data_IF_715577060631
#
_entry.id   IF_715577060631
#
_cell.length_a   1.000
_cell.length_b   1.000
_cell.length_c   1.000
_cell.angle_alpha   90.00
_cell.angle_beta   90.00
_cell.angle_gamma   90.00
#
_symmetry.space_group_name_H-M   'P 1'
#
loop_
_entity.id
_entity.type
_entity.pdbx_description
1 polymer ?
#
# COMPACT_ATOMS: atom_id res chain seq x y z
N UNK A 1 -9.55 -28.95 -25.95
CA UNK A 1 -10.58 -28.94 -25.58
C UNK A 1 -10.00 -27.64 -25.23
N UNK A 2 -11.48 -26.29 -24.69
CA UNK A 2 -11.45 -25.47 -23.17
C UNK A 2 -11.02 -25.90 -22.44
N UNK A 3 -9.92 -25.13 -21.72
CA UNK A 3 -9.84 -24.62 -20.30
C UNK A 3 -10.33 -24.54 -19.57
N UNK A 4 -11.54 -24.80 -18.82
CA UNK A 4 -12.22 -24.32 -18.19
C UNK A 4 -12.49 -24.37 -16.80
N UNK A 5 -11.68 -23.49 -15.91
CA UNK A 5 -11.81 -23.76 -14.29
C UNK A 5 -12.79 -23.42 -13.38
N UNK A 6 -12.84 -24.46 -12.78
CA UNK A 6 -13.92 -24.22 -11.46
C UNK A 6 -15.30 -24.78 -12.11
N UNK A 7 -15.42 -25.17 -13.86
CA UNK A 7 -16.76 -25.26 -14.44
C UNK A 7 -16.91 -24.00 -14.53
N UNK A 8 -16.77 -22.90 -14.84
CA UNK A 8 -17.11 -21.47 -14.84
C UNK A 8 -16.43 -20.73 -15.47
N UNK A 9 -14.83 -20.96 -15.24
CA UNK A 9 -13.99 -19.28 -15.93
C UNK A 9 -13.26 -20.03 -17.27
N UNK A 10 -13.45 -19.74 -18.27
CA UNK A 10 -13.14 -20.16 -18.92
C UNK A 10 -11.60 -19.61 -19.27
N UNK A 11 -10.25 -20.21 -19.30
CA UNK A 11 -8.73 -19.80 -19.35
C UNK A 11 -8.24 -19.26 -20.65
N UNK A 12 -7.85 -17.95 -20.64
CA UNK A 12 -7.63 -17.08 -21.66
C UNK A 12 -5.84 -17.04 -22.06
N UNK A 13 -5.71 -15.93 -22.21
CA UNK A 13 -4.22 -15.73 -22.66
C UNK A 13 -3.38 -15.58 -20.87
N UNK A 14 -2.28 -16.05 -21.33
CA UNK A 14 -1.24 -15.23 -20.10
C UNK A 14 -0.83 -13.81 -20.30
N UNK A 15 -1.15 -13.42 -19.04
CA UNK A 15 -1.08 -11.80 -18.73
C UNK A 15 0.41 -11.37 -17.92
N UNK A 16 0.81 -12.56 -17.32
CA UNK A 16 1.94 -11.80 -16.32
C UNK A 16 2.41 -13.47 -15.57
N UNK A 17 3.60 -13.11 -14.81
CA UNK A 17 4.23 -14.28 -13.74
C UNK A 17 4.94 -13.81 -12.79
N UNK A 18 3.92 -13.78 -11.49
CA UNK A 18 4.28 -13.34 -10.13
C UNK A 18 5.40 -14.09 -9.59
N UNK A 19 5.79 -13.88 -8.45
CA UNK A 19 7.04 -14.36 -7.60
C UNK A 19 6.24 -15.86 -7.50
N UNK A 20 4.78 -16.11 -7.77
CA UNK A 20 4.56 -17.09 -6.60
C UNK A 20 3.67 -18.32 -7.80
N UNK A 21 3.70 -17.97 -9.13
CA UNK A 21 2.68 -18.37 -10.01
C UNK A 21 2.73 -17.68 -10.89
N UNK A 22 2.01 -18.38 -12.11
CA UNK A 22 1.65 -17.92 -13.60
C UNK A 22 0.30 -16.74 -13.23
N UNK A 23 -0.01 -15.65 -14.17
CA UNK A 23 -1.33 -14.90 -14.36
C UNK A 23 -1.69 -15.27 -15.63
N UNK A 24 -3.29 -15.38 -15.98
CA UNK A 24 -3.83 -15.10 -17.11
C UNK A 24 -5.24 -14.83 -16.84
N UNK A 25 -5.26 -14.22 -17.92
CA UNK A 25 -7.08 -13.47 -18.13
C UNK A 25 -7.57 -15.19 -18.06
N UNK A 26 -9.27 -14.32 -17.62
CA UNK A 26 -10.28 -15.59 -17.85
C UNK A 26 -11.26 -14.84 -18.21
N UNK A 27 -12.34 -15.87 -18.47
CA UNK A 27 -14.05 -14.99 -18.98
C UNK A 27 -14.70 -16.02 -18.22
N UNK A 28 -15.50 -15.44 -17.05
CA UNK A 28 -16.81 -16.01 -16.52
C UNK A 28 -17.88 -16.37 -17.74
N UNK A 29 -17.82 -17.94 -17.91
CA UNK A 29 -18.92 -18.02 -19.03
C UNK A 29 -20.16 -17.70 -18.87
N UNK A 30 -20.86 -17.55 -17.86
CA UNK A 30 -21.75 -17.31 -17.32
C UNK A 30 -22.23 -15.84 -17.65
N UNK A 31 -21.66 -15.27 -17.27
CA UNK A 31 -21.79 -13.48 -17.20
C UNK A 31 -21.15 -12.78 -17.73
N UNK A 32 -20.20 -13.30 -18.73
CA UNK A 32 -19.01 -12.34 -19.63
C UNK A 32 -17.80 -11.78 -19.15
N UNK A 33 -18.05 -11.72 -17.64
CA UNK A 33 -17.59 -11.01 -16.55
C UNK A 33 -15.30 -11.28 -16.44
N UNK A 34 -14.77 -10.70 -17.78
CA UNK A 34 -13.38 -10.41 -17.33
C UNK A 34 -12.46 -10.46 -15.73
N UNK A 35 -12.13 -11.70 -15.51
CA UNK A 35 -11.22 -12.01 -14.73
C UNK A 35 -9.71 -12.24 -14.56
N UNK A 36 -9.19 -12.26 -13.03
CA UNK A 36 -7.29 -12.79 -13.53
C UNK A 36 -7.43 -14.03 -12.25
N UNK A 37 -6.46 -15.01 -13.39
CA UNK A 37 -6.50 -15.80 -12.54
C UNK A 37 -5.40 -16.14 -12.57
N UNK A 38 -4.75 -16.30 -10.73
CA UNK A 38 -3.42 -16.63 -10.37
C UNK A 38 -3.45 -18.65 -10.24
N UNK A 39 -2.18 -19.50 -10.73
CA UNK A 39 -1.96 -20.56 -10.85
C UNK A 39 -0.69 -20.75 -10.24
N UNK A 40 -0.38 -21.46 -9.00
CA UNK A 40 0.52 -22.26 -7.91
C UNK A 40 0.65 -23.33 -7.92
N UNK A 41 1.41 -24.23 -8.69
CA UNK A 41 1.80 -25.44 -8.70
C UNK A 41 1.84 -26.38 -7.66
N UNK A 42 0.44 -27.08 -7.78
CA UNK A 42 0.03 -27.85 -6.08
C UNK A 42 1.73 -28.42 -5.22
N UNK A 43 2.46 -29.16 -6.05
CA UNK A 43 4.09 -29.45 -5.71
C UNK A 43 5.09 -28.64 -5.23
N UNK A 44 4.74 -27.10 -5.13
CA UNK A 44 5.61 -26.46 -4.52
C UNK A 44 6.18 -26.71 -3.43
N UNK A 45 7.17 -26.26 -3.27
CA UNK A 45 7.55 -26.52 -1.84
C UNK A 45 7.55 -25.50 -0.57
N UNK A 46 6.69 -24.73 -1.34
CA UNK A 46 6.31 -23.75 -0.17
C UNK A 46 5.10 -22.65 -0.28
N UNK A 47 3.65 -23.46 -0.72
CA UNK A 47 2.94 -23.15 -1.16
C UNK A 47 1.94 -22.24 -0.32
N UNK A 48 1.82 -21.16 -1.16
CA UNK A 48 1.10 -19.65 -0.71
C UNK A 48 -0.17 -19.21 -0.91
N UNK A 49 -0.46 -19.65 -1.71
CA UNK A 49 -2.13 -19.30 -2.63
C UNK A 49 -3.04 -19.82 -1.85
N UNK A 50 -3.08 -20.65 -1.13
CA UNK A 50 -4.52 -20.85 0.04
C UNK A 50 -4.34 -19.97 1.33
N UNK A 51 -2.91 -19.63 1.62
CA UNK A 51 -2.86 -18.49 2.95
C UNK A 51 -3.64 -16.88 2.49
N UNK A 52 -3.09 -16.94 1.14
CA UNK A 52 -3.01 -15.95 0.12
C UNK A 52 -4.88 -15.36 -0.09
N UNK A 53 -5.32 -16.55 -0.84
CA UNK A 53 -6.55 -16.82 -1.10
C UNK A 53 -7.64 -16.14 0.64
N UNK A 54 -7.70 -17.07 1.63
CA UNK A 54 -7.88 -16.56 2.62
C UNK A 54 -7.98 -15.50 3.46
N UNK A 55 -6.19 -14.29 2.57
CA UNK A 55 -6.45 -13.36 2.76
C UNK A 55 -7.39 -12.04 1.81
N UNK A 56 -7.34 -12.66 0.71
CA UNK A 56 -8.58 -11.56 0.17
C UNK A 56 -10.08 -11.78 0.58
N UNK A 57 -10.48 -13.18 0.98
CA UNK A 57 -11.60 -13.44 1.75
C UNK A 57 -11.66 -12.50 2.81
N UNK A 58 -10.89 -12.32 3.90
CA UNK A 58 -11.09 -11.77 5.04
C UNK A 58 -10.93 -10.26 4.79
N UNK A 59 -10.40 -9.61 3.90
CA UNK A 59 -10.21 -8.38 3.07
C UNK A 59 -10.79 -7.36 3.01
N UNK A 60 -11.92 -8.83 1.69
CA UNK A 60 -13.14 -8.88 0.99
C UNK A 60 -13.87 -7.30 1.29
N UNK A 61 -14.63 -6.70 0.81
CA UNK A 61 -15.27 -4.89 0.82
C UNK A 61 -14.52 -4.03 1.86
N UNK A 62 -12.93 -4.01 1.56
CA UNK A 62 -11.91 -2.87 1.86
C UNK A 62 -11.83 -1.71 0.62
N UNK A 63 -11.98 -0.94 0.69
CA UNK A 63 -11.87 -0.20 -0.34
C UNK A 63 -10.70 -0.48 -1.20
N UNK A 64 -10.47 -1.24 -2.52
CA UNK A 64 -9.40 -1.43 -3.10
C UNK A 64 -8.86 -2.76 -2.76
N UNK A 65 -9.58 -3.33 -2.62
CA UNK A 65 -9.12 -4.90 -2.50
C UNK A 65 -9.74 -5.37 -3.38
N UNK A 66 -9.20 -6.60 -4.01
CA UNK A 66 -10.15 -7.51 -5.05
C UNK A 66 -10.92 -8.32 -4.99
N UNK A 67 -12.23 -8.63 -5.33
CA UNK A 67 -12.88 -9.70 -4.66
C UNK A 67 -12.10 -11.11 -5.07
N UNK A 68 -12.02 -11.91 -4.65
CA UNK A 68 -12.17 -13.63 -4.47
C UNK A 68 -13.32 -14.03 -4.92
N UNK A 69 -13.45 -14.49 -6.62
CA UNK A 69 -14.29 -15.31 -6.85
C UNK A 69 -14.16 -16.97 -6.57
N UNK A 70 -13.61 -17.08 -7.03
CA UNK A 70 -13.18 -18.88 -6.51
C UNK A 70 -11.81 -18.73 -6.41
N UNK A 71 -11.60 -19.94 -5.44
CA UNK A 71 -10.41 -20.96 -5.11
C UNK A 71 -10.71 -22.13 -5.50
N UNK A 72 -9.90 -23.24 -5.50
CA UNK A 72 -9.74 -24.20 -5.84
C UNK A 72 -8.22 -25.02 -5.66
N UNK A 73 -8.44 -26.32 -6.08
CA UNK A 73 -7.18 -27.16 -6.59
C UNK A 73 -7.60 -28.01 -8.01
N UNK A 74 -6.89 -27.95 -9.11
CA UNK A 74 -7.30 -28.69 -10.62
C UNK A 74 -5.81 -28.93 -11.11
N UNK A 75 -6.35 -30.74 -10.97
CA UNK A 75 -4.90 -31.58 -11.47
C UNK A 75 -3.62 -30.85 -10.63
N UNK A 76 -2.45 -30.38 -11.35
CA UNK A 76 -1.08 -30.23 -10.07
C UNK A 76 -1.19 -28.78 -9.96
N UNK A 77 -2.73 -28.17 -9.80
CA UNK A 77 -2.51 -26.55 -9.89
C UNK A 77 -3.52 -26.03 -8.33
N UNK A 78 -2.96 -25.21 -7.77
CA UNK A 78 -3.94 -24.71 -6.82
C UNK A 78 -3.95 -23.29 -7.70
N UNK A 79 -5.58 -22.61 -7.66
CA UNK A 79 -5.96 -22.15 -8.59
C UNK A 79 -7.10 -20.75 -7.74
N UNK A 80 -6.49 -19.64 -8.10
CA UNK A 80 -7.25 -18.61 -7.65
C UNK A 80 -8.15 -17.39 -8.64
N UNK A 81 -9.27 -17.33 -8.31
CA UNK A 81 -9.88 -15.93 -9.13
C UNK A 81 -10.24 -14.74 -8.63
N UNK A 82 -9.88 -13.93 -9.04
CA UNK A 82 -9.90 -12.69 -8.34
C UNK A 82 -10.55 -11.29 -9.29
N UNK A 83 -11.23 -10.46 -8.90
CA UNK A 83 -11.56 -9.71 -9.92
C UNK A 83 -10.39 -8.86 -10.82
N UNK A 84 -10.42 -8.69 -12.50
CA UNK A 84 -9.22 -7.98 -13.07
C UNK A 84 -9.36 -6.34 -13.00
N UNK A 85 -7.76 -6.19 -12.87
CA UNK A 85 -7.82 -4.76 -12.70
C UNK A 85 -7.02 -4.82 -13.71
N UNK A 86 -6.78 -3.21 -13.61
CA UNK A 86 -5.85 -1.92 -14.91
C UNK A 86 -4.54 -2.48 -14.73
N UNK A 87 -3.45 -1.42 -15.04
CA UNK A 87 -2.33 -1.32 -14.95
C UNK A 87 -1.65 -1.04 -13.50
N UNK A 88 -0.49 -1.39 -13.67
CA UNK A 88 0.22 -1.36 -12.06
C UNK A 88 0.80 -0.13 -12.30
N UNK A 89 1.19 0.78 -10.71
CA UNK A 89 1.74 1.82 -10.46
C UNK A 89 3.08 1.75 -11.26
N UNK A 90 3.83 0.61 -11.36
CA UNK A 90 5.33 0.29 -12.53
C UNK A 90 4.99 0.46 -13.96
N UNK A 91 3.50 0.24 -14.39
CA UNK A 91 3.24 0.05 -15.74
C UNK A 91 3.16 1.77 -16.15
N UNK A 92 1.93 2.16 -15.50
CA UNK A 92 1.90 3.69 -15.53
C UNK A 92 3.37 4.75 -15.78
N UNK A 93 4.00 3.98 -14.44
CA UNK A 93 5.10 4.92 -14.25
C UNK A 93 6.39 4.91 -15.47
N UNK A 94 6.09 3.89 -15.94
CA UNK A 94 7.14 3.44 -17.14
C UNK A 94 6.11 4.14 -18.59
N UNK A 95 5.38 4.15 -18.58
CA UNK A 95 4.18 5.13 -19.30
C UNK A 95 4.53 6.43 -19.20
N UNK A 96 4.89 7.15 -18.23
CA UNK A 96 4.78 8.61 -17.73
C UNK A 96 6.24 8.59 -17.68
N UNK A 97 7.09 8.20 -19.23
CA UNK A 97 8.60 8.53 -18.64
C UNK A 97 9.26 7.92 -17.53
N UNK A 98 9.23 7.33 -16.68
CA UNK A 98 9.62 7.20 -15.35
C UNK A 98 10.17 8.54 -14.63
N UNK A 99 8.80 9.40 -14.65
CA UNK A 99 8.67 10.21 -13.55
C UNK A 99 7.07 10.75 -13.59
N UNK A 100 6.65 10.85 -12.33
CA UNK A 100 5.69 11.31 -11.49
C UNK A 100 5.49 12.97 -11.97
N UNK A 101 4.65 13.43 -11.83
CA UNK A 101 4.33 15.00 -11.44
C UNK A 101 4.25 14.78 -9.41
N UNK A 102 4.21 16.35 -8.71
CA UNK A 102 4.14 16.03 -7.54
C UNK A 102 2.46 15.88 -6.97
N UNK A 103 1.78 16.77 -8.24
CA UNK A 103 0.42 16.42 -7.62
C UNK A 103 -0.39 14.97 -8.25
N UNK A 104 0.58 13.97 -8.94
CA UNK A 104 -0.10 12.50 -9.09
C UNK A 104 0.58 11.86 -8.40
N UNK A 105 1.75 11.96 -7.13
CA UNK A 105 2.15 11.52 -6.48
C UNK A 105 1.65 11.75 -4.94
N UNK A 106 1.09 13.04 -5.06
CA UNK A 106 0.42 13.29 -3.38
C UNK A 106 -0.93 12.85 -3.72
N UNK A 107 -1.95 12.33 -4.71
CA UNK A 107 -2.80 12.03 -5.23
C UNK A 107 -2.63 10.31 -5.08
N UNK A 108 -1.69 9.65 -4.97
CA UNK A 108 -1.26 8.90 -5.01
C UNK A 108 -1.54 8.49 -3.36
N UNK A 109 -0.32 9.15 -2.55
CA UNK A 109 0.40 8.99 -1.24
C UNK A 109 -1.01 8.50 -0.50
N UNK A 110 -2.33 9.59 -0.50
CA UNK A 110 -3.51 9.11 0.26
C UNK A 110 -4.61 8.16 0.08
N UNK A 111 -4.43 7.68 -1.54
CA UNK A 111 -5.07 6.48 -1.53
C UNK A 111 -4.11 5.49 -0.82
N UNK A 112 -2.81 5.66 -1.27
CA UNK A 112 -1.69 4.26 -0.63
C UNK A 112 -1.34 3.57 0.90
N UNK A 113 -1.94 4.87 1.54
CA UNK A 113 -1.62 5.02 2.79
C UNK A 113 -3.05 4.58 3.89
N UNK A 114 -4.38 4.80 2.78
CA UNK A 114 -5.27 4.78 3.03
C UNK A 114 -5.17 2.88 3.13
N UNK A 115 -4.57 2.08 1.75
CA UNK A 115 -4.60 0.68 1.77
C UNK A 115 -3.25 0.15 2.51
N UNK A 116 -2.40 0.64 3.23
CA UNK A 116 -1.78 -0.07 4.40
C UNK A 116 -2.72 0.50 5.60
N UNK A 117 -3.38 1.50 6.18
CA UNK A 117 -3.84 1.37 6.97
C UNK A 117 -4.58 0.19 7.29
N UNK A 118 -5.72 0.17 6.35
CA UNK A 118 -7.57 -0.63 5.80
C UNK A 118 -6.72 -2.26 6.66
N UNK A 119 -5.34 -2.64 5.54
CA UNK A 119 -4.42 -4.61 6.23
C UNK A 119 -4.35 -3.94 7.32
N UNK A 120 -3.51 -3.32 7.52
CA UNK A 120 -3.14 -3.03 9.03
C UNK A 120 -4.08 -2.74 10.69
N UNK A 121 -5.78 -2.74 9.93
CA UNK A 121 -6.60 -2.60 10.80
C UNK A 121 -7.33 -3.76 10.92
N UNK A 122 -6.65 -4.39 9.55
CA UNK A 122 -7.97 -5.89 9.67
C UNK A 122 -6.25 -6.96 10.65
N UNK A 123 -5.59 -6.00 10.82
CA UNK A 123 -3.99 -6.88 11.62
C UNK A 123 -3.62 -8.13 11.02
N UNK A 124 -3.05 -7.65 9.69
CA UNK A 124 -1.77 -8.15 9.09
C UNK A 124 -0.97 -6.65 8.23
N UNK A 125 -0.03 -6.88 8.18
CA UNK A 125 1.12 -6.13 7.51
C UNK A 125 1.30 -7.05 5.87
N UNK A 126 1.80 -6.34 4.75
CA UNK A 126 1.64 -6.33 3.71
C UNK A 126 3.11 -7.39 2.91
N UNK A 127 3.95 -6.61 3.91
CA UNK A 127 5.70 -7.12 3.44
C UNK A 127 6.31 -6.81 2.18
N UNK A 128 5.86 -6.37 1.42
CA UNK A 128 6.28 -6.51 -0.10
C UNK A 128 5.19 -5.09 -0.52
N UNK A 129 5.36 -3.80 0.08
CA UNK A 129 5.03 -2.97 -0.74
C UNK A 129 5.88 -2.39 -1.46
N UNK A 130 5.44 -1.90 -3.20
CA UNK A 130 6.11 -1.87 -4.27
C UNK A 130 5.52 -1.47 -5.35
N UNK A 131 5.76 -0.66 -6.39
CA UNK A 131 4.51 -0.10 -7.57
C UNK A 131 3.99 -1.20 -8.07
N UNK A 132 4.53 -2.40 -8.48
CA UNK A 132 4.17 -3.83 -8.97
C UNK A 132 2.70 -4.50 -8.22
N UNK A 133 2.64 -3.99 -7.13
CA UNK A 133 1.84 -4.50 -6.06
C UNK A 133 0.82 -3.87 -5.89
N UNK A 134 0.81 -2.19 -6.46
CA UNK A 134 -0.28 -1.34 -6.59
C UNK A 134 -0.95 -1.31 -7.96
N UNK A 135 -2.30 -1.71 -8.36
CA UNK A 135 -3.03 -1.57 -10.19
C UNK A 135 -4.01 -0.55 -9.61
N UNK A 136 -4.24 0.19 -10.93
CA UNK A 136 -5.95 0.97 -10.78
C UNK A 136 -6.92 -0.18 -10.65
N UNK A 137 -7.87 0.14 -10.60
CA UNK A 137 -9.31 -0.62 -10.93
C UNK A 137 -9.48 0.28 -12.56
N UNK A 138 -10.66 -0.73 -12.70
CA UNK A 138 -11.18 -0.67 -14.12
C UNK A 138 -12.76 -0.18 -14.91
N UNK A 139 -12.59 1.23 -15.64
CA UNK A 139 -13.62 1.83 -16.05
C UNK A 139 -14.42 2.57 -14.81
N UNK A 140 -15.13 2.68 -14.16
CA UNK A 140 -16.00 3.43 -13.12
C UNK A 140 -14.80 3.29 -11.89
N UNK A 141 -13.83 2.80 -11.96
CA UNK A 141 -12.98 2.82 -11.08
C UNK A 141 -12.07 3.00 -10.85
N UNK A 142 -11.48 3.95 -12.52
CA UNK A 142 -10.12 3.65 -13.20
C UNK A 142 -9.44 5.16 -12.10
N UNK A 143 -10.08 6.13 -11.17
CA UNK A 143 -9.38 6.55 -10.18
C UNK A 143 -8.96 5.94 -8.93
N UNK A 144 -9.32 4.64 -8.71
CA UNK A 144 -9.14 4.05 -7.54
C UNK A 144 -7.74 3.07 -7.22
N UNK A 145 -7.02 2.85 -6.63
CA UNK A 145 -5.89 2.36 -6.31
C UNK A 145 -6.12 1.10 -5.66
N UNK A 146 -5.85 -0.15 -6.28
CA UNK A 146 -5.86 -1.48 -5.66
C UNK A 146 -4.45 -1.81 -4.59
N UNK A 147 -4.51 -2.62 -4.29
CA UNK A 147 -3.41 -3.26 -3.44
C UNK A 147 -3.73 -4.68 -3.66
N UNK A 148 -2.68 -6.02 -3.72
CA UNK A 148 -2.54 -6.87 -4.41
C UNK A 148 -1.53 -7.87 -3.83
N UNK A 149 -0.78 -9.24 -4.20
CA UNK A 149 -0.15 -9.94 -3.77
C UNK A 149 -0.04 -10.47 -2.76
N UNK A 150 -0.98 -10.98 -1.69
CA UNK A 150 -0.76 -10.86 -0.15
C UNK A 150 0.25 -12.36 0.03
N UNK A 151 0.94 -12.77 -0.94
CA UNK A 151 1.61 -14.29 -0.48
C UNK A 151 2.80 -14.22 0.71
N UNK A 152 3.12 -13.00 0.79
CA UNK A 152 4.24 -12.22 1.64
C UNK A 152 3.95 -11.63 3.09
N UNK A 153 2.60 -11.64 3.12
CA UNK A 153 1.70 -10.93 4.40
C UNK A 153 1.85 -12.31 5.50
N UNK A 154 1.50 -11.08 6.83
CA UNK A 154 1.96 -11.76 8.12
C UNK A 154 0.78 -10.90 9.16
N UNK A 155 0.25 -11.75 9.84
CA UNK A 155 -0.71 -11.76 11.10
C UNK A 155 0.81 -10.78 12.03
N UNK A 156 0.18 -9.46 11.76
CA UNK A 156 1.17 -8.60 13.26
C UNK A 156 0.38 -8.61 14.81
N UNK A 157 -0.86 -9.20 15.10
CA UNK A 157 -1.49 -8.55 15.97
C UNK A 157 -2.83 -9.87 16.01
N UNK A 158 -2.70 -9.85 17.60
CA UNK A 158 -4.23 -10.73 17.35
C UNK A 158 -5.28 -10.21 16.84
N UNK A 159 -6.29 -11.09 16.20
CA UNK A 159 -7.35 -10.48 16.37
C UNK A 159 -8.64 -9.59 17.14
N UNK A 160 -8.90 -10.11 18.24
CA UNK A 160 -9.10 -10.41 19.74
C UNK A 160 -8.91 -9.11 20.69
N UNK A 161 -7.64 -9.65 21.07
CA UNK A 161 -6.89 -9.08 22.30
C UNK A 161 -6.14 -8.34 22.03
N UNK A 162 -5.92 -7.86 20.28
CA UNK A 162 -4.89 -6.47 19.92
C UNK A 162 -3.81 -6.99 20.21
N UNK A 163 -3.07 -7.92 21.08
CA UNK A 163 -1.89 -8.30 22.07
C UNK A 163 -0.69 -8.19 20.12
N UNK A 164 0.56 -7.44 20.39
CA UNK A 164 1.18 -7.50 19.17
C UNK A 164 2.18 -8.85 19.21
N UNK A 165 2.53 -9.52 18.04
CA UNK A 165 3.83 -10.10 17.92
C UNK A 165 4.95 -9.49 18.75
N UNK A 166 5.74 -10.41 19.06
CA UNK A 166 7.02 -10.11 20.00
C UNK A 166 7.77 -9.78 19.12
N UNK A 167 8.68 -8.92 19.24
CA UNK A 167 10.58 -8.26 18.87
C UNK A 167 11.18 -9.92 18.63
N UNK A 168 11.59 -9.95 17.27
CA UNK A 168 12.68 -10.58 17.06
C UNK A 168 13.76 -10.12 16.02
N UNK A 169 15.09 -10.69 16.06
CA UNK A 169 15.66 -10.40 14.99
C UNK A 169 16.12 -11.71 14.13
N UNK A 170 17.59 -11.72 13.44
CA UNK A 170 18.18 -12.41 12.95
C UNK A 170 17.13 -13.39 11.61
N UNK A 171 16.19 -12.37 10.43
CA UNK A 171 15.85 -12.72 10.02
C UNK A 171 15.90 -12.85 8.57
N UNK A 172 15.64 -13.38 7.83
CA UNK A 172 16.33 -13.15 6.61
C UNK A 172 15.45 -12.23 5.80
N UNK A 173 15.80 -11.39 5.09
CA UNK A 173 15.55 -10.28 4.38
C UNK A 173 13.99 -10.75 3.19
N UNK A 174 12.84 -10.45 3.60
CA UNK A 174 11.32 -10.85 2.92
C UNK A 174 11.12 -9.46 2.24
N UNK A 175 10.67 -9.67 1.09
CA UNK A 175 10.05 -8.49 0.15
C UNK A 175 11.25 -7.80 -0.52
N UNK A 176 11.08 -7.24 -1.52
CA UNK A 176 11.44 -6.48 -2.46
C UNK A 176 12.63 -5.08 -2.01
N UNK A 177 13.97 -5.61 -1.49
CA UNK A 177 15.14 -5.08 -1.22
C UNK A 177 15.41 -3.77 -1.65
N UNK A 178 14.65 -3.01 -2.88
CA UNK A 178 14.42 -2.15 -2.98
C UNK A 178 14.18 -0.92 -2.57
N UNK A 179 12.98 -1.71 -2.07
CA UNK A 179 11.98 -0.89 -1.02
C UNK A 179 11.65 -0.97 -0.09
N UNK A 180 11.95 -2.36 0.61
CA UNK A 180 12.06 -2.60 2.09
C UNK A 180 12.85 -1.97 2.94
N UNK A 181 12.22 -1.86 4.69
CA UNK A 181 12.64 -0.75 5.67
C UNK A 181 14.29 -0.91 5.60
N UNK A 182 14.98 -0.01 6.81
CA UNK A 182 16.28 -0.10 7.57
C UNK A 182 16.52 -1.17 8.06
N UNK A 183 15.06 -1.43 8.89
CA UNK A 183 15.01 -2.41 9.94
C UNK A 183 14.69 -3.73 8.94
N UNK A 184 14.23 -4.32 7.96
CA UNK A 184 14.67 -5.32 7.28
C UNK A 184 15.77 -5.68 6.98
N UNK A 185 16.68 -4.79 6.35
CA UNK A 185 17.69 -4.77 5.82
C UNK A 185 18.67 -5.22 7.43
N UNK A 186 18.68 -4.96 8.20
CA UNK A 186 19.20 -5.37 9.80
C UNK A 186 18.75 -6.76 10.25
N UNK A 187 17.62 -7.52 9.34
CA UNK A 187 17.34 -8.62 10.03
C UNK A 187 16.26 -8.65 11.21
N UNK A 188 15.36 -7.22 11.53
CA UNK A 188 14.46 -7.52 12.04
C UNK A 188 13.01 -7.47 12.01
N UNK A 189 12.64 -8.19 13.12
CA UNK A 189 11.10 -8.47 12.35
C UNK A 189 10.12 -7.40 12.12
N UNK A 190 9.59 -7.61 10.94
CA UNK A 190 8.72 -6.44 10.63
C UNK A 190 7.42 -6.20 11.23
N UNK A 191 7.47 -4.74 11.28
CA UNK A 191 5.99 -4.36 11.80
C UNK A 191 5.39 -3.03 10.71
N UNK A 192 4.22 -2.39 11.81
CA UNK A 192 3.23 -1.47 10.75
C UNK A 192 4.50 -0.17 10.21
N UNK A 193 5.42 0.01 10.83
CA UNK A 193 6.33 1.03 10.70
C UNK A 193 7.18 0.48 9.28
N UNK A 194 7.50 -0.69 9.35
CA UNK A 194 8.26 -1.03 7.59
C UNK A 194 7.59 -1.01 6.71
N UNK A 195 6.66 -1.31 6.38
CA UNK A 195 5.45 -1.06 5.27
C UNK A 195 5.45 0.47 5.19
N UNK A 196 4.86 1.30 5.86
CA UNK A 196 5.09 2.45 6.04
C UNK A 196 6.33 3.26 5.41
N UNK A 197 7.66 2.83 5.80
CA UNK A 197 8.87 3.17 5.59
C UNK A 197 9.08 3.38 3.96
N UNK A 198 8.70 1.88 3.28
CA UNK A 198 8.65 1.01 2.03
C UNK A 198 7.92 1.97 1.47
N UNK A 199 6.96 2.33 2.34
CA UNK A 199 5.09 3.54 1.13
C UNK A 199 6.21 4.64 0.99
N UNK A 200 7.46 5.01 2.09
CA UNK A 200 7.86 6.46 1.39
C UNK A 200 8.87 6.56 0.85
N UNK A 201 9.58 4.94 0.37
CA UNK A 201 10.91 4.77 -0.51
C UNK A 201 10.20 5.04 -2.02
N UNK A 202 8.97 3.91 -2.00
CA UNK A 202 8.15 4.78 -3.30
C UNK A 202 7.44 5.66 -3.77
N UNK A 203 7.18 6.44 -2.39
CA UNK A 203 6.95 7.72 -2.92
C UNK A 203 8.11 8.46 -3.62
N UNK A 204 9.19 8.33 -3.21
CA UNK A 204 10.32 9.35 -3.36
C UNK A 204 11.26 8.42 -4.88
N UNK A 205 10.65 7.25 -5.13
CA UNK A 205 11.06 6.33 -5.88
C UNK A 205 10.07 6.95 -7.43
N UNK A 206 8.99 7.41 -7.51
CA UNK A 206 7.98 8.28 -8.48
C UNK A 206 8.61 9.64 -8.50
N UNK A 207 8.74 10.32 -7.22
CA UNK A 207 9.11 11.58 -7.68
C UNK A 207 10.69 12.04 -8.68
N UNK A 208 11.25 11.06 -8.17
CA UNK A 208 13.32 11.29 -8.60
C UNK A 208 13.27 9.87 -9.54
N UNK A 209 12.30 8.92 -10.32
CA UNK A 209 12.71 8.60 -11.24
C UNK A 209 13.79 7.14 -10.84
N UNK A 210 14.38 7.01 -9.76
CA UNK A 210 15.35 6.25 -9.11
C UNK A 210 15.47 6.65 -7.92
N UNK A 211 15.99 5.57 -6.98
CA UNK A 211 16.34 5.62 -5.43
C UNK A 211 18.33 5.31 -5.65
N UNK A 212 19.00 6.08 -4.77
CA UNK A 212 20.45 6.48 -4.99
C UNK A 212 20.99 4.83 -4.80
N UNK A 213 20.21 3.78 -4.16
CA UNK A 213 20.54 2.12 -4.19
C UNK A 213 20.42 1.37 -5.40
N UNK A 214 19.92 1.96 -6.67
CA UNK A 214 19.25 0.90 -7.79
C UNK A 214 20.51 0.70 -8.70
N UNK A 215 21.16 0.29 -9.90
CA UNK A 215 22.05 0.14 -10.35
C UNK A 215 22.97 -0.64 -9.82
N UNK A 216 23.51 -0.95 -8.09
CA UNK A 216 24.96 -1.45 -7.55
C UNK A 216 25.28 -2.92 -8.09
N UNK A 217 26.29 -3.09 -8.85
CA UNK A 217 27.10 -4.11 -9.15
C UNK A 217 27.54 -4.91 -7.41
N UNK A 218 27.27 -6.28 -7.70
CA UNK A 218 27.96 -7.17 -6.86
C UNK A 218 27.81 -8.42 -7.62
N UNK A 219 28.85 -9.56 -7.09
CA UNK A 219 29.11 -10.84 -7.29
C UNK A 219 28.10 -11.52 -7.12
N UNK A 220 27.27 -11.63 -6.03
CA UNK A 220 26.42 -12.57 -5.28
C UNK A 220 24.83 -11.63 -5.26
N UNK A 221 23.60 -12.34 -5.04
CA UNK A 221 22.76 -11.99 -4.38
C UNK A 221 22.69 -11.26 -3.16
N UNK A 222 23.31 -11.98 -2.35
CA UNK A 222 23.54 -11.21 -0.88
C UNK A 222 24.16 -10.09 -0.24
N UNK A 223 25.50 -10.18 -1.61
CA UNK A 223 26.17 -8.94 -1.72
C UNK A 223 25.65 -7.88 -2.23
N UNK A 224 24.94 -8.35 -3.22
CA UNK A 224 23.81 -6.36 -3.57
C UNK A 224 22.87 -6.56 -3.05
N UNK A 225 22.14 -6.94 -1.53
CA UNK A 225 21.50 -6.62 -0.65
C UNK A 225 22.26 -6.23 0.19
N UNK A 226 23.48 -6.43 0.37
CA UNK A 226 24.29 -5.86 1.66
C UNK A 226 24.62 -4.22 1.46
N UNK A 227 25.17 -4.75 0.11
CA UNK A 227 25.32 -3.07 -0.71
C UNK A 227 23.96 -2.60 -0.89
N UNK A 228 22.95 -2.56 -0.94
CA UNK A 228 21.78 -1.51 -0.87
C UNK A 228 21.39 -0.94 0.64
N UNK A 229 21.37 -2.07 1.59
CA UNK A 229 21.35 -1.99 3.05
C UNK A 229 22.45 -0.53 3.16
N UNK A 230 23.81 -1.07 2.93
CA UNK A 230 24.63 0.01 3.30
C UNK A 230 24.63 1.26 2.89
N UNK A 231 24.01 1.62 1.56
CA UNK A 231 23.58 2.38 0.85
C UNK A 231 22.19 2.70 1.24
N UNK A 232 21.71 2.45 1.67
CA UNK A 232 20.32 3.45 2.84
C UNK A 232 20.89 3.80 3.97
N UNK A 233 21.52 3.04 4.54
CA UNK A 233 21.96 3.87 5.71
C UNK A 233 23.00 4.71 5.47
N UNK A 234 23.97 5.10 4.56
CA UNK A 234 24.86 5.97 4.56
C UNK A 234 24.12 7.16 3.45
N UNK A 235 22.82 7.48 3.17
CA UNK A 235 22.04 8.24 2.67
C UNK A 235 21.09 8.80 3.85
N UNK A 236 21.34 10.28 4.28
CA UNK A 236 20.56 10.42 5.30
C UNK A 236 19.04 11.21 4.54
N UNK A 237 17.72 11.29 4.97
CA UNK A 237 16.94 11.56 4.49
C UNK A 237 16.65 12.70 3.91
N UNK A 238 17.38 13.69 4.31
CA UNK A 238 17.46 15.44 4.07
C UNK A 238 18.42 15.32 2.51
N UNK A 239 19.02 14.12 2.26
CA UNK A 239 19.86 13.90 1.05
C UNK A 239 18.92 12.88 -0.04
N UNK A 240 18.28 12.32 0.44
CA UNK A 240 17.43 11.60 -0.27
C UNK A 240 16.54 12.37 -0.69
N UNK A 241 15.59 13.23 0.27
CA UNK A 241 14.84 14.21 -0.25
C UNK A 241 15.21 15.47 -0.73
N UNK A 242 16.01 15.89 -1.00
CA UNK A 242 16.74 17.26 -1.53
C UNK A 242 16.05 17.25 -3.03
N UNK A 243 15.63 18.49 -2.52
CA UNK A 243 14.82 19.40 -3.54
C UNK A 243 13.25 18.77 -4.08
N UNK A 244 13.37 18.31 -2.93
CA UNK A 244 11.26 18.01 -2.58
C UNK A 244 11.02 18.35 -1.64
N UNK A 245 9.53 19.01 -1.61
CA UNK A 245 8.67 19.24 -0.54
C UNK A 245 9.33 18.38 0.54
N UNK A 246 9.27 19.35 2.28
CA UNK A 246 9.90 19.30 3.54
C UNK A 246 8.69 17.81 4.09
N UNK A 247 7.61 17.77 3.95
CA UNK A 247 6.73 16.77 3.91
C UNK A 247 7.30 15.43 3.98
N UNK A 248 8.07 14.78 2.59
CA UNK A 248 8.52 13.52 2.19
C UNK A 248 9.69 13.44 3.56
N UNK A 249 10.27 14.41 4.19
CA UNK A 249 11.66 14.30 4.71
C UNK A 249 10.84 13.91 6.61
N UNK A 250 9.32 14.60 6.70
CA UNK A 250 8.79 14.86 7.74
C UNK A 250 7.99 13.44 7.63
N UNK A 251 7.41 12.87 6.50
CA UNK A 251 7.17 11.16 6.64
C UNK A 251 8.08 10.40 6.84
N UNK A 252 9.41 10.21 6.31
CA UNK A 252 10.17 9.32 6.76
C UNK A 252 10.84 9.61 8.53
N UNK A 253 11.08 10.83 8.87
CA UNK A 253 11.37 10.70 10.21
C UNK A 253 10.51 10.02 11.41
N UNK A 254 9.04 10.47 10.91
CA UNK A 254 7.82 10.58 11.46
C UNK A 254 8.17 8.60 11.97
N UNK A 255 8.34 8.13 10.21
CA UNK A 255 8.13 6.40 10.24
C UNK A 255 9.79 5.86 11.15
N UNK A 256 10.33 6.13 11.00
CA UNK A 256 11.70 5.98 11.93
C UNK A 256 11.71 6.25 12.99
N UNK A 257 10.71 7.29 13.41
CA UNK A 257 10.46 7.56 14.96
C UNK A 257 9.71 6.45 15.74
N UNK A 258 8.82 5.60 14.95
CA UNK A 258 8.05 4.82 15.20
C UNK A 258 8.72 3.54 15.90
N UNK A 259 8.36 3.07 17.61
CA UNK A 259 8.41 1.97 17.73
C UNK A 259 8.07 0.66 17.63
N UNK A 260 8.40 -0.97 17.64
CA UNK A 260 8.23 -1.67 16.78
C UNK A 260 6.83 -1.96 16.99
N UNK A 261 6.00 -2.09 18.04
CA UNK A 261 4.61 -2.03 18.81
C UNK A 261 3.92 -0.89 18.18
N UNK A 262 3.88 0.06 18.01
CA UNK A 262 3.72 1.58 17.98
C UNK A 262 2.25 1.62 17.18
N UNK A 263 1.14 2.38 17.17
CA UNK A 263 0.18 2.29 15.80
C UNK A 263 0.47 3.88 14.94
N UNK A 264 0.62 3.78 14.20
CA UNK A 264 1.16 4.74 13.46
C UNK A 264 -0.20 5.46 13.45
N UNK A 265 0.12 7.26 13.42
CA UNK A 265 -1.04 8.08 13.10
C UNK A 265 -1.28 8.37 10.97
N UNK A 266 -1.70 7.43 10.75
CA UNK A 266 -2.51 7.33 9.08
C UNK A 266 -2.81 9.07 8.76
N UNK A 267 -3.28 9.47 9.98
CA UNK A 267 -3.99 10.62 10.17
C UNK A 267 -3.15 11.72 9.60
N UNK A 268 -2.08 11.87 10.16
CA UNK A 268 -1.33 12.76 10.10
C UNK A 268 -0.26 12.38 9.01
N UNK A 269 0.21 11.36 8.64
CA UNK A 269 0.30 10.83 7.31
C UNK A 269 -0.30 11.62 6.25
N UNK A 270 -0.96 11.20 6.13
CA UNK A 270 -2.29 11.93 4.99
C UNK A 270 -2.25 13.27 4.78
N UNK A 271 -2.57 13.80 6.55
CA UNK A 271 -2.33 15.50 6.91
C UNK A 271 -1.51 15.91 5.91
N UNK A 272 -0.34 15.72 6.14
CA UNK A 272 0.98 16.26 5.89
C UNK A 272 1.15 16.18 4.16
N UNK A 273 0.82 15.52 2.93
CA UNK A 273 0.84 15.14 2.04
C UNK A 273 -0.59 15.95 1.58
N UNK A 274 -1.73 16.02 1.87
CA UNK A 274 -2.73 16.76 1.45
C UNK A 274 -3.00 18.39 1.90
N UNK A 275 -1.99 18.85 2.82
CA UNK A 275 -1.85 19.95 3.19
C UNK A 275 -0.93 20.98 2.21
N UNK A 276 -0.12 19.92 2.03
CA UNK A 276 0.58 20.16 0.77
C UNK A 276 -0.19 20.52 -0.54
N UNK A 277 -1.15 19.60 -0.77
CA UNK A 277 -1.36 19.48 -2.10
C UNK A 277 -2.54 20.52 -2.19
N UNK A 278 -3.28 21.11 -0.97
CA UNK A 278 -3.89 22.28 -0.59
C UNK A 278 -3.22 23.84 -1.18
N UNK A 279 -1.72 23.91 -0.56
CA UNK A 279 -0.77 24.91 -1.02
C UNK A 279 -0.38 24.74 -1.63
N UNK A 280 -0.23 24.14 -2.69
CA UNK A 280 0.20 24.14 -4.18
C UNK A 280 -0.80 24.54 -5.04
N UNK A 281 -2.25 24.41 -4.93
CA UNK A 281 -3.00 25.26 -5.47
C UNK A 281 -3.73 23.90 -6.34
N UNK A 282 -3.55 22.28 -6.33
CA UNK A 282 -4.16 21.47 -6.73
C UNK A 282 -4.98 21.04 -6.89
N UNK A 283 -5.78 20.69 -7.94
CA UNK A 283 -7.15 20.73 -7.73
C UNK A 283 -7.77 19.23 -7.69
N UNK A 284 -8.46 18.41 -6.66
CA UNK A 284 -8.28 17.41 -6.67
C UNK A 284 -9.21 16.37 -7.09
N UNK A 285 -9.16 16.16 -8.69
CA UNK A 285 -9.34 15.76 -9.87
C UNK A 285 -9.62 14.25 -10.29
N UNK A 286 -9.05 13.70 -9.75
CA UNK A 286 -8.14 12.53 -10.15
C UNK A 286 -7.63 12.28 -11.62
N UNK A 287 -7.14 13.90 -11.87
CA UNK A 287 -6.15 13.69 -13.37
C UNK A 287 -5.11 13.50 -12.77
N UNK A 288 -4.54 12.09 -13.03
CA UNK A 288 -3.48 11.94 -12.78
C UNK A 288 -2.31 11.54 -14.28
N UNK A 289 -1.13 12.03 -14.25
CA UNK A 289 0.07 11.73 -15.37
C UNK A 289 -0.58 11.29 -16.47
N UNK A 290 -0.91 10.05 -16.39
CA UNK A 290 -1.59 9.29 -17.38
C UNK A 290 -2.84 9.23 -18.17
N UNK A 291 -3.39 10.07 -17.61
CA UNK A 291 -4.90 10.46 -17.86
C UNK A 291 -4.70 11.99 -18.90
N UNK A 292 -3.69 12.83 -18.62
CA UNK A 292 -3.34 13.86 -19.33
C UNK A 292 -2.67 13.57 -20.54
N UNK A 293 -1.89 12.43 -20.40
CA UNK A 293 -1.23 11.78 -22.07
C UNK A 293 -1.77 11.36 -22.98
N UNK A 294 -2.92 11.11 -22.29
CA UNK A 294 -4.33 11.04 -23.42
C UNK A 294 -4.26 12.58 -24.41
N UNK A 295 -4.31 13.51 -24.06
CA UNK A 295 -4.98 14.65 -24.49
C UNK A 295 -4.24 15.33 -25.47
N UNK A 296 -2.75 14.98 -25.66
CA UNK A 296 -1.86 15.78 -26.86
C UNK A 296 -2.57 15.57 -28.06
N UNK A 297 -3.17 16.86 -28.80
CA UNK A 297 -3.44 16.90 -30.50
C UNK A 297 -4.92 16.84 -30.94
N UNK A 298 -5.83 16.97 -30.45
CA UNK A 298 -7.21 17.67 -31.16
C UNK A 298 -6.90 18.55 -31.43
N UNK A 299 -6.31 19.50 -30.66
CA UNK A 299 -6.29 21.04 -31.11
C UNK A 299 -5.51 21.85 -31.91
N UNK A 300 -4.58 20.96 -32.80
CA UNK A 300 -3.32 21.24 -34.02
C UNK A 300 -3.45 20.57 -34.61
N UNK A 301 -3.94 20.82 -36.02
CA UNK A 301 -4.06 20.34 -37.40
C UNK A 301 -4.33 21.04 -38.10
N UNK A 302 -4.71 22.61 -38.40
CA UNK A 302 -4.47 24.00 -38.74
C UNK A 302 -3.32 23.74 -40.47
N UNK A 303 -4.39 22.87 -41.58
CA UNK A 303 -3.43 22.70 -42.75
C UNK A 303 -2.54 23.56 -43.28
N UNK A 304 -1.13 23.53 -43.26
CA UNK A 304 -0.17 24.40 -44.47
C UNK A 304 0.09 23.02 -45.75
N UNK A 305 -0.23 22.66 -46.73
CA UNK A 305 -0.07 22.20 -47.70
C UNK A 305 0.67 21.98 -48.79
N UNK A 306 2.42 21.74 -48.84
CA UNK A 306 3.28 21.69 -49.95
C UNK A 306 2.54 20.56 -50.93
N UNK A 307 2.77 21.47 -52.71
CA UNK A 307 2.21 20.31 -53.77
C UNK A 307 3.62 19.61 -54.14
N UNK A 308 3.54 18.43 -54.55
CA UNK A 308 4.49 17.24 -55.20
C UNK A 308 4.85 17.51 -56.46
N UNK A 309 6.17 17.41 -56.72
CA UNK A 309 6.72 17.07 -57.66
C UNK A 309 8.93 17.26 -57.74
N UNK A 310 9.30 16.42 -58.83
CA UNK A 310 9.77 14.90 -58.86
C UNK A 310 11.36 14.72 -58.22
N UNK A 311 11.55 13.81 -58.41
CA UNK A 311 12.86 13.44 -57.49
C UNK A 311 13.84 12.71 -58.68
N UNK A 312 15.05 13.02 -58.05
CA UNK A 312 16.51 12.16 -58.97
C UNK A 312 17.55 11.67 -57.97
N UNK A 313 17.70 10.45 -57.97
CA UNK A 313 19.30 9.70 -57.65
C UNK A 313 20.41 10.26 -57.77
N UNK A 314 21.79 9.57 -58.00
CA UNK A 314 21.69 8.53 -57.29
C UNK A 314 23.54 8.95 -56.22
N UNK A 315 24.53 7.98 -55.81
CA UNK A 315 24.48 7.29 -54.77
C UNK A 315 25.37 7.09 -54.02
N UNK A 316 25.56 6.58 -52.88
CA UNK A 316 27.17 5.77 -52.55
C UNK A 316 26.96 6.05 -50.49
N UNK A 317 28.09 4.63 -50.74
CA UNK A 317 28.85 4.26 -49.69
C UNK A 317 28.07 3.10 -48.40
N UNK A 318 28.30 2.23 -48.08
CA UNK A 318 28.24 1.02 -47.02
C UNK A 318 28.96 1.49 -46.15
N UNK A 319 27.78 0.96 -44.65
CA UNK A 319 28.20 0.72 -43.41
C UNK A 319 27.69 -0.44 -42.70
N UNK A 320 28.01 -1.54 -42.41
CA UNK A 320 27.62 -2.68 -41.82
C UNK A 320 27.51 -1.90 -39.99
N UNK A 321 26.38 -2.92 -39.51
CA UNK A 321 25.72 -3.08 -37.81
C UNK A 321 25.42 -3.53 -37.84
N UNK A 322 26.34 -4.78 -36.85
CA UNK A 322 25.76 -5.62 -36.47
C UNK A 322 24.52 -5.97 -35.64
N UNK A 323 23.55 -6.80 -35.75
CA UNK A 323 22.49 -7.33 -35.08
C UNK A 323 22.93 -7.40 -33.59
N UNK A 324 21.70 -7.04 -32.73
CA UNK A 324 21.48 -8.06 -31.43
C UNK A 324 20.35 -7.72 -30.86
N UNK A 325 19.66 -8.81 -30.54
CA UNK A 325 18.73 -9.76 -30.11
C UNK A 325 17.61 -8.46 -28.97
N UNK A 326 16.50 -7.73 -29.64
CA UNK A 326 16.10 -6.57 -28.90
C UNK A 326 15.45 -7.15 -28.02
N UNK A 327 15.34 -8.46 -27.27
CA UNK A 327 13.93 -8.98 -26.15
C UNK A 327 13.44 -7.72 -25.38
N UNK A 328 13.97 -6.73 -25.16
CA UNK A 328 13.55 -5.97 -24.21
C UNK A 328 12.60 -5.32 -24.77
N UNK A 329 12.31 -4.66 -26.03
CA UNK A 329 11.35 -3.99 -26.92
C UNK A 329 9.66 -4.52 -27.47
N UNK A 330 9.81 -5.67 -27.68
CA UNK A 330 8.43 -6.44 -27.58
C UNK A 330 7.58 -6.47 -26.35
N UNK A 331 8.42 -6.28 -25.11
CA UNK A 331 7.93 -6.24 -24.18
C UNK A 331 7.29 -4.76 -23.69
N UNK A 332 8.40 -3.84 -23.95
CA UNK A 332 7.77 -2.14 -24.02
C UNK A 332 6.24 -2.09 -24.98
N UNK A 333 6.79 -2.46 -26.24
CA UNK A 333 5.23 -2.07 -26.85
C UNK A 333 4.54 -3.11 -26.45
N UNK A 334 4.43 -4.00 -26.08
CA UNK A 334 3.33 -4.86 -25.68
C UNK A 334 2.68 -4.47 -24.25
N UNK A 335 3.28 -3.85 -23.12
CA UNK A 335 2.89 -2.76 -22.37
C UNK A 335 2.31 -1.84 -22.43
N UNK A 336 2.68 -1.34 -23.09
CA UNK A 336 2.30 0.28 -23.58
C UNK A 336 0.81 0.19 -24.44
N UNK A 337 1.03 -1.26 -24.91
CA UNK A 337 -0.55 -1.51 -25.86
C UNK A 337 -1.32 -1.69 -24.53
N UNK A 338 -1.21 -2.15 -23.34
CA UNK A 338 -2.00 -2.68 -22.65
C UNK A 338 -2.52 -1.52 -21.62
N UNK A 339 -1.38 -0.58 -21.52
CA UNK A 339 -2.17 0.82 -20.69
C UNK A 339 -2.35 1.98 -21.78
N UNK A 340 -2.71 1.24 -23.07
CA UNK A 340 -3.17 2.68 -23.92
C UNK A 340 -4.64 1.97 -24.07
N UNK A 341 -4.60 0.33 -24.03
CA UNK A 341 -6.00 -0.28 -23.66
C UNK A 341 -6.87 0.08 -22.78
N UNK A 342 -5.99 0.42 -21.60
CA UNK A 342 -6.83 0.59 -20.38
C UNK A 342 -7.36 2.30 -20.66
N UNK A 343 -6.19 2.91 -21.30
CA UNK A 343 -6.37 4.45 -21.42
C UNK A 343 -7.85 4.69 -22.35
N UNK A 344 -8.28 3.76 -23.22
CA UNK A 344 -8.69 3.66 -24.37
C UNK A 344 -10.72 3.22 -23.61
N UNK A 345 -10.53 1.76 -22.81
CA UNK A 345 -11.09 1.84 -22.39
C UNK A 345 -12.51 2.79 -21.37
N UNK A 346 -11.45 3.39 -20.73
CA UNK A 346 -12.31 4.67 -19.98
C UNK A 346 -12.38 5.93 -20.32
N UNK A 347 -12.72 5.77 -22.24
CA UNK A 347 -12.81 6.77 -22.66
C UNK A 347 -13.80 7.72 -22.67
N UNK A 348 -15.10 6.81 -22.99
CA UNK A 348 -16.52 7.12 -23.35
C UNK A 348 -17.76 7.05 -22.41
N UNK A 349 -17.07 7.40 -21.26
CA UNK A 349 -17.97 7.63 -19.58
C UNK A 349 -18.58 9.05 -19.99
N UNK A 350 -18.62 10.00 -20.33
CA UNK A 350 -18.83 11.17 -20.18
C UNK A 350 -19.39 12.03 -21.30
N UNK A 351 -20.91 12.19 -21.56
CA UNK A 351 -21.74 12.38 -22.62
C UNK A 351 -22.75 13.30 -21.68
N UNK A 352 -22.50 14.56 -22.14
CA UNK A 352 -23.01 15.91 -21.62
C UNK A 352 -24.49 15.95 -22.38
N UNK A 353 -25.29 15.29 -21.41
CA UNK A 353 -26.76 16.05 -21.23
C UNK A 353 -27.10 17.42 -20.39
N UNK A 354 -27.55 17.94 -20.71
CA UNK A 354 -27.37 19.35 -19.75
C UNK A 354 -29.18 19.29 -20.01
N UNK A 355 -29.91 19.83 -19.30
CA UNK A 355 -31.17 19.83 -19.49
C UNK A 355 -31.71 21.06 -18.57
N UNK A 356 -32.03 22.71 -18.96
CA UNK A 356 -32.12 23.55 -19.21
C UNK A 356 -33.57 23.83 -19.66
N UNK A 357 -34.66 23.40 -18.31
CA UNK A 357 -36.17 23.95 -18.73
C UNK A 357 -36.82 24.38 -17.41
N UNK A 358 -35.89 25.89 -17.57
CA UNK A 358 -36.95 27.01 -16.84
C UNK A 358 -37.46 26.92 -15.29
N UNK A 359 -37.22 27.09 -14.61
CA UNK A 359 -37.82 28.06 -12.93
C UNK A 359 -38.62 29.30 -13.80
N UNK A 360 -40.12 29.02 -13.13
CA UNK A 360 -40.82 30.25 -13.52
C UNK A 360 -41.69 30.06 -11.89
N UNK A 361 -41.42 31.44 -11.42
CA UNK A 361 -41.91 31.81 -10.06
C UNK A 361 -43.77 32.34 -10.40
N UNK A 362 -44.40 31.73 -9.08
CA UNK A 362 -45.43 32.28 -8.71
C UNK A 362 -45.46 31.40 -7.24
N UNK A 363 -46.17 32.21 -6.30
CA UNK A 363 -46.80 32.60 -5.26
C UNK A 363 -47.83 32.24 -5.33
N UNK A 364 -48.93 30.94 -4.54
CA UNK A 364 -49.99 31.81 -4.48
C UNK A 364 -50.68 30.09 -3.33
N UNK A 365 -51.53 30.71 -2.30
CA UNK A 365 -52.57 30.20 -1.30
C UNK A 365 -54.08 30.38 -1.06
N UNK A 366 -54.86 29.48 -1.13
CA UNK A 366 -55.95 29.40 -0.50
C UNK A 366 -56.12 28.46 0.79
N UNK A 367 -55.84 28.41 1.52
CA UNK A 367 -56.58 27.38 2.69
C UNK A 367 -58.52 26.96 2.20
N UNK A 368 -58.44 25.87 2.31
CA UNK A 368 -59.52 25.57 3.38
C UNK A 368 -60.58 24.28 3.86
N UNK A 369 -60.75 23.99 5.25
CA UNK A 369 -61.58 23.35 5.97
C UNK A 369 -61.66 21.72 5.28
N UNK A 370 -61.57 20.91 6.36
CA UNK A 370 -62.57 20.30 6.92
C UNK A 370 -62.76 18.72 6.16
N UNK A 371 -63.08 17.64 7.03
CA UNK A 371 -64.36 17.75 8.26
C UNK A 371 -63.25 16.21 9.26
N UNK A 372 -63.93 16.46 10.92
CA UNK A 372 -64.12 15.18 11.33
C UNK A 372 -64.41 14.22 11.05
N UNK A 373 -64.23 12.87 11.98
CA UNK A 373 -63.72 12.41 13.24
C UNK A 373 -63.94 10.85 13.57
N UNK A 374 -64.00 9.86 14.80
CA UNK A 374 -64.13 10.40 15.95
C UNK A 374 -62.87 9.18 16.53
N UNK A 375 -62.73 9.18 18.10
CA UNK A 375 -62.67 8.15 19.19
C UNK A 375 -62.34 6.47 18.89
N UNK A 376 -61.44 5.97 19.80
CA UNK A 376 -61.34 6.30 21.22
C UNK A 376 -59.72 5.71 21.92
N UNK A 377 -59.68 6.18 23.28
CA UNK A 377 -59.59 5.48 23.78
C UNK A 377 -58.80 4.31 24.50
N UNK A 378 -58.02 4.03 25.91
CA UNK A 378 -58.35 4.48 27.09
C UNK A 378 -57.23 4.86 27.64
N UNK A 379 -56.65 5.97 28.69
CA UNK A 379 -56.07 6.56 29.88
C UNK A 379 -56.57 5.81 31.00
N UNK A 380 -56.45 5.45 31.76
CA UNK A 380 -55.29 5.84 32.77
C UNK A 380 -54.89 5.76 34.54
N UNK A 381 -53.73 5.48 35.04
CA UNK A 381 -53.44 5.40 36.11
C UNK A 381 -54.42 4.06 37.15
N UNK A 382 -53.81 4.45 38.62
CA UNK A 382 -52.71 4.92 39.47
C UNK A 382 -52.38 4.27 40.26
N UNK A 383 -51.18 4.55 41.30
CA UNK A 383 -50.82 4.47 42.69
C UNK A 383 -50.66 3.58 43.44
N UNK A 384 -49.26 3.64 44.24
CA UNK A 384 -49.14 3.37 45.93
C UNK A 384 -48.54 1.65 46.26
N UNK A 385 -48.13 1.54 46.96
CA UNK A 385 -46.86 1.85 47.60
C UNK A 385 -46.30 0.72 49.01
N UNK A 386 -45.47 0.87 49.69
CA UNK A 386 -44.54 1.39 50.23
C UNK A 386 -43.34 0.72 51.10
N UNK A 387 -42.22 1.27 51.11
CA UNK A 387 -40.85 1.19 52.01
C UNK A 387 -40.50 0.15 52.54
N UNK A 388 -39.35 -0.25 53.50
CA UNK A 388 -38.42 0.74 54.14
C UNK A 388 -37.21 0.06 54.02
N UNK A 389 -36.35 0.51 55.18
CA UNK A 389 -35.58 1.62 56.18
C UNK A 389 -34.39 2.07 55.91
N UNK A 390 -33.75 2.44 56.64
CA UNK A 390 -32.05 3.21 56.64
C UNK A 390 -31.68 3.29 58.67
N UNK A 391 -30.31 3.46 58.95
CA UNK A 391 -29.25 4.64 59.00
C UNK A 391 -28.19 4.93 58.96
N UNK A 392 -27.82 5.91 58.43
CA UNK A 392 -27.03 7.41 58.67
C UNK A 392 -26.25 7.18 59.65
N UNK A 393 -24.90 7.94 59.60
CA UNK A 393 -23.86 9.55 60.18
C UNK A 393 -22.78 9.83 59.42
N UNK A 394 -22.97 11.16 59.65
CA UNK A 394 -22.11 12.13 58.95
C UNK A 394 -20.56 11.99 59.18
N UNK A 395 -19.84 13.26 59.13
CA UNK A 395 -19.69 14.59 58.70
C UNK A 395 -17.89 15.04 57.81
N UNK A 396 -17.42 16.00 57.05
CA UNK A 396 -17.82 17.08 57.56
C UNK A 396 -16.84 17.86 56.48
N UNK A 397 -17.01 19.40 56.81
CA UNK A 397 -15.88 20.44 55.91
C UNK A 397 -16.04 21.90 56.64
N UNK A 398 -14.96 22.40 56.25
CA UNK A 398 -14.36 23.43 55.74
C UNK A 398 -12.77 23.64 55.88
N UNK A 399 -11.94 24.55 54.75
CA UNK A 399 -12.84 25.85 53.94
C UNK A 399 -12.09 27.11 54.56
N UNK A 400 -10.62 27.43 54.11
CA UNK A 400 -10.62 28.99 53.81
C UNK A 400 -9.33 29.80 53.02
N UNK A 401 -9.24 30.98 52.81
CA UNK A 401 -8.63 31.43 51.82
C UNK A 401 -7.07 31.61 52.63
N UNK A 402 -6.23 32.56 51.80
CA UNK A 402 -5.16 33.10 52.00
C UNK A 402 -3.99 33.41 51.26
N UNK A 403 -3.65 34.54 50.41
CA UNK A 403 -2.21 35.01 49.91
C UNK A 403 -1.99 36.20 51.27
N UNK A 404 -0.91 36.48 51.17
CA UNK A 404 0.09 37.81 50.17
C UNK A 404 1.73 37.41 50.26
N UNK A 405 1.92 37.94 48.76
CA UNK A 405 2.67 38.55 48.66
C UNK A 405 4.33 38.75 49.22
N UNK A 406 5.48 38.50 48.03
CA UNK A 406 7.15 39.12 48.37
C UNK A 406 7.45 38.29 49.45
N UNK A 407 8.93 37.95 48.76
CA UNK A 407 9.95 38.29 48.83
C UNK A 407 11.22 37.50 47.56
N UNK A 408 12.44 38.40 47.25
CA UNK A 408 13.40 37.83 47.00
C UNK A 408 14.29 38.71 47.93
N UNK A 409 15.89 37.71 47.98
CA UNK A 409 16.83 38.04 46.95
C UNK A 409 18.14 37.15 46.81
N UNK A 410 18.98 37.49 45.67
CA UNK A 410 19.75 36.45 45.23
C UNK A 410 21.06 36.26 46.21
N UNK A 411 21.77 35.00 45.98
CA UNK A 411 23.06 34.83 45.79
C UNK A 411 23.37 33.39 44.94
N UNK A 412 23.76 32.93 44.23
CA UNK A 412 25.69 33.37 44.17
C UNK A 412 26.48 32.75 45.07
N UNK A 413 27.06 31.56 44.67
CA UNK A 413 28.75 31.46 44.80
C UNK A 413 28.91 30.18 43.60
N UNK A 414 30.21 30.41 43.66
CA UNK A 414 31.08 29.61 42.23
C UNK A 414 32.34 28.96 43.01
N UNK A 415 32.82 27.59 42.64
CA UNK A 415 34.18 26.91 42.12
C UNK A 415 33.39 26.24 41.18
N UNK A 416 34.70 25.94 40.38
CA UNK A 416 35.77 26.24 39.90
C UNK A 416 37.30 25.07 40.70
N UNK A 417 37.44 24.18 39.42
CA UNK A 417 38.23 23.30 39.31
C UNK A 417 38.74 22.65 38.15
N UNK A 418 39.89 22.68 37.65
CA UNK A 418 40.41 21.79 36.30
C UNK A 418 42.00 21.22 36.27
N UNK A 419 41.98 20.58 35.51
CA UNK A 419 43.35 19.90 35.05
C UNK A 419 43.73 18.79 36.08
N UNK A 420 44.61 17.69 35.53
CA UNK A 420 45.04 17.13 34.29
C UNK A 420 45.52 16.09 34.25
N UNK A 421 45.45 15.40 32.37
CA UNK A 421 46.10 15.51 31.83
C UNK A 421 47.38 14.87 31.76
N UNK A 422 47.26 13.48 30.46
CA UNK A 422 48.09 12.69 30.01
C UNK A 422 48.58 11.70 30.81
N UNK A 423 48.78 10.10 30.36
CA UNK A 423 49.58 9.71 29.05
C UNK A 423 48.90 8.70 28.40
N UNK A 424 49.69 7.89 27.46
CA UNK A 424 48.98 7.26 26.20
C UNK A 424 50.49 6.30 26.18
N UNK A 425 50.46 4.58 25.78
CA UNK A 425 51.42 4.04 25.74
C UNK A 425 50.85 2.42 25.42
N UNK A 426 50.68 2.25 24.05
CA UNK A 426 50.61 0.72 23.29
C UNK A 426 52.13 0.54 23.11
N UNK A 427 52.54 -0.77 22.48
CA UNK A 427 51.69 -2.16 22.23
C UNK A 427 52.41 -3.14 22.62
N UNK A 428 51.68 -4.36 22.51
CA UNK A 428 51.97 -5.79 22.54
C UNK A 428 51.40 -7.29 21.95
N UNK A 429 51.76 -8.02 21.00
CA UNK A 429 51.26 -9.34 20.22
C UNK A 429 51.64 -10.57 21.59
N UNK A 430 50.47 -10.96 21.76
CA UNK A 430 50.70 -12.38 20.48
C UNK A 430 49.37 -13.11 20.90
N UNK A 431 49.21 -14.24 19.98
CA UNK A 431 48.53 -15.43 19.87
C UNK A 431 48.32 -16.59 20.57
N UNK A 432 46.98 -17.12 21.24
CA UNK A 432 46.92 -18.73 21.49
C UNK A 432 45.60 -19.14 20.74
N UNK A 433 46.00 -20.56 19.93
CA UNK A 433 44.86 -21.19 19.67
C UNK A 433 44.22 -21.86 20.53
N UNK A 434 42.78 -22.03 20.00
CA UNK A 434 41.71 -23.03 20.78
C UNK A 434 40.72 -23.89 19.65
N UNK A 435 41.19 -24.77 19.26
CA UNK A 435 40.88 -25.59 18.32
C UNK A 435 39.87 -26.99 18.99
N UNK A 436 38.79 -26.39 18.85
CA UNK A 436 37.62 -27.84 19.13
C UNK A 436 36.71 -28.39 18.38
N UNK A 437 36.74 -29.55 18.29
CA UNK A 437 35.85 -30.36 17.34
C UNK A 437 34.39 -30.32 17.61
N UNK A 438 33.83 -31.06 16.86
CA UNK A 438 32.07 -30.90 16.82
C UNK A 438 32.04 -32.39 15.95
N UNK A 439 31.07 -32.65 16.86
CA UNK A 439 30.30 -34.05 16.39
C UNK A 439 29.09 -33.95 16.99
N UNK A 440 27.99 -34.76 15.95
CA UNK A 440 26.71 -35.31 16.50
C UNK A 440 25.65 -33.88 16.78
N UNK A 441 24.74 -33.75 15.80
CA UNK A 441 23.34 -33.62 15.12
C UNK A 441 22.76 -33.30 16.88
N UNK A 442 21.68 -32.21 16.57
CA UNK A 442 20.02 -32.28 16.95
C UNK A 442 19.25 -31.48 16.02
N UNK A 443 17.88 -32.22 15.75
CA UNK A 443 16.60 -31.68 15.85
C UNK A 443 16.75 -30.11 15.69
N UNK A 444 16.18 -29.01 14.49
CA UNK A 444 15.46 -29.49 13.67
C UNK A 444 13.85 -28.71 13.95
N UNK A 445 13.59 -27.72 13.93
CA UNK A 445 12.81 -26.24 14.25
C UNK A 445 11.95 -26.15 13.38
N UNK A 446 10.69 -26.55 12.77
CA UNK A 446 9.57 -26.14 11.89
C UNK A 446 8.69 -26.87 11.93
N UNK A 447 7.55 -26.00 13.00
CA UNK A 447 6.06 -26.45 12.99
C UNK A 447 5.03 -25.14 13.35
N UNK A 448 5.50 -23.98 13.26
CA UNK A 448 4.80 -22.55 13.63
C UNK A 448 3.89 -21.98 12.97
N UNK A 449 4.28 -22.50 11.48
CA UNK A 449 3.35 -21.46 10.27
C UNK A 449 1.72 -22.24 9.81
N UNK A 450 2.09 -23.46 10.18
CA UNK A 450 0.55 -24.12 10.24
C UNK A 450 -0.63 -24.16 11.28
N UNK A 451 0.09 -24.39 12.26
CA UNK A 451 -0.70 -24.67 13.73
C UNK A 451 -1.74 -23.19 13.73
N UNK A 452 -1.38 -22.21 13.46
CA UNK A 452 -1.76 -20.77 13.71
C UNK A 452 -3.25 -20.98 12.84
N UNK A 453 -3.65 -21.68 12.04
CA UNK A 453 -4.76 -21.61 11.11
C UNK A 453 -5.76 -22.74 11.82
N UNK A 454 -5.44 -23.59 11.83
CA UNK A 454 -6.46 -25.03 12.70
C UNK A 454 -7.51 -24.76 13.42
N UNK A 455 -7.47 -23.43 14.23
CA UNK A 455 -8.00 -23.07 15.21
C UNK A 455 -9.04 -22.13 14.20
N UNK A 456 -9.70 -22.48 13.34
CA UNK A 456 -10.85 -21.63 13.05
C UNK A 456 -11.87 -22.29 12.72
N UNK A 457 -12.09 -23.56 13.23
CA UNK A 457 -13.48 -24.56 12.51
C UNK A 457 -14.44 -24.25 13.81
N UNK A 458 -15.55 -23.98 13.05
CA UNK A 458 -16.58 -24.17 12.98
C UNK A 458 -17.48 -23.98 12.23
N UNK A 459 -18.74 -24.44 11.53
CA UNK A 459 -18.98 -26.17 12.00
C UNK A 459 -19.95 -26.67 10.80
N UNK A 460 -19.64 -27.79 10.38
CA UNK A 460 -20.79 -28.66 9.47
C UNK A 460 -21.94 -28.77 10.21
N UNK A 461 -22.94 -28.52 9.28
CA UNK A 461 -24.10 -28.81 9.80
C UNK A 461 -24.91 -30.10 9.12
N UNK A 462 -24.93 -31.13 9.90
CA UNK A 462 -25.34 -32.79 9.91
C UNK A 462 -26.57 -32.46 9.04
N UNK A 463 -26.68 -32.62 8.05
CA UNK A 463 -28.56 -33.34 7.37
C UNK A 463 -28.18 -34.39 7.46
N UNK A 464 -29.16 -34.82 8.57
CA UNK A 464 -30.67 -36.34 8.35
C UNK A 464 -30.92 -35.81 6.97
#
# INVERSE_FOLDING_TARGET
MEHIIGGKFKLGRKIGSGSFGELYLAVNVQSGEEVAVKLEPAKTKHPQLLCESKLYMLLQGGTGIPHLKWFGVEGEYNVMVIDLLGPSLEDLFNYCNRKFSLKTVLMLADQLINRVEYMHSRGFLHRDIKPDNFLMGLGRKANQVYIIDYGLAKKYRDLQTHKHIPYRENKNLTGTARYASVNTHLGVEQSRRDDLESLGYMLMYFLRGSLPWQGLKAGTKKQKYDKISEKKMLTPIEVLCKSYPSEFTSYFHYCRSLRFEDKPDYSYLKRLFRDLFIREGYQFDYVFDWTILRYPQVGSSSRARPSPKPGLNPPGASAERTERPSVGQDIRERFSGAVEAFARRNGSGHGLHGDQSRHRSSEDVPSSKDVQRDSDRTRSSSRNDSSSKRPVISSSRPGSSGEPSENRPSRLFSSSGRLSTTQRVQPGFESKSSSFTRAAATRGGRDDTLRSFDLLTIGGGKRK
#
